data_IF_943935316831
#
_entry.id   IF_943935316831
#
_cell.length_a   1.000
_cell.length_b   1.000
_cell.length_c   1.000
_cell.angle_alpha   90.00
_cell.angle_beta   90.00
_cell.angle_gamma   90.00
#
_symmetry.space_group_name_H-M   'P 1'
#
loop_
_entity.id
_entity.type
_entity.pdbx_description
1 polymer ?
#
# COMPACT_ATOMS: atom_id res chain seq x y z
N UNK A 1 -20.50 -14.14 14.47
CA UNK A 1 -19.37 -15.22 13.70
C UNK A 1 -19.39 -15.13 11.95
N UNK A 2 -18.00 -14.02 11.43
CA UNK A 2 -17.96 -13.99 10.23
C UNK A 2 -17.78 -14.92 9.61
N UNK A 3 -18.60 -15.38 8.44
CA UNK A 3 -18.88 -16.65 7.85
C UNK A 3 -17.62 -16.87 6.83
N UNK A 4 -16.71 -17.72 7.24
CA UNK A 4 -15.37 -17.46 6.26
C UNK A 4 -15.96 -17.95 5.02
N UNK A 5 -17.17 -18.96 4.70
CA UNK A 5 -17.81 -19.45 3.35
C UNK A 5 -17.88 -18.22 2.18
N UNK A 6 -18.07 -17.07 2.94
CA UNK A 6 -18.14 -15.69 2.07
C UNK A 6 -16.65 -15.58 1.70
N UNK A 7 -15.99 -15.74 2.16
CA UNK A 7 -14.29 -15.15 1.80
C UNK A 7 -13.99 -16.54 0.46
N UNK A 8 -14.43 -17.66 0.78
CA UNK A 8 -14.07 -18.77 -0.57
C UNK A 8 -14.33 -18.09 -1.75
N UNK A 9 -15.42 -17.52 -2.01
CA UNK A 9 -16.15 -17.11 -2.93
C UNK A 9 -15.42 -15.87 -3.66
N UNK A 10 -15.14 -14.77 -3.22
CA UNK A 10 -14.11 -14.23 -3.41
C UNK A 10 -12.81 -14.18 -3.46
N UNK A 11 -12.34 -15.66 -3.84
CA UNK A 11 -10.91 -15.82 -3.65
C UNK A 11 -10.58 -16.28 -5.14
N UNK A 12 -11.65 -16.11 -6.07
CA UNK A 12 -11.46 -16.51 -7.34
C UNK A 12 -11.46 -15.12 -7.98
N UNK A 13 -12.02 -14.51 -7.77
CA UNK A 13 -11.82 -12.85 -8.14
C UNK A 13 -10.80 -12.15 -7.96
N UNK A 14 -10.51 -12.20 -6.70
CA UNK A 14 -8.78 -11.99 -5.97
C UNK A 14 -7.77 -12.63 -6.70
N UNK A 15 -8.16 -14.04 -7.27
CA UNK A 15 -7.02 -14.80 -7.84
C UNK A 15 -6.68 -13.81 -9.32
N UNK A 16 -7.79 -13.20 -9.95
CA UNK A 16 -7.46 -13.03 -11.41
C UNK A 16 -6.98 -11.61 -11.65
N UNK A 17 -6.44 -10.90 -10.52
CA UNK A 17 -6.36 -9.60 -10.16
C UNK A 17 -4.65 -9.69 -9.18
N UNK A 18 -4.05 -10.75 -9.03
CA UNK A 18 -3.24 -10.97 -8.72
C UNK A 18 -2.42 -10.46 -9.07
N UNK A 19 -1.85 -9.73 -10.56
CA UNK A 19 -0.99 -8.90 -10.54
C UNK A 19 -1.31 -7.76 -9.96
N UNK A 20 -1.61 -7.22 -10.23
CA UNK A 20 -2.05 -5.41 -9.12
C UNK A 20 -2.54 -5.64 -7.58
N UNK A 21 -2.39 -6.91 -7.24
CA UNK A 21 -2.42 -7.13 -5.92
C UNK A 21 -1.07 -7.55 -5.55
N UNK A 22 0.16 -7.89 -6.12
CA UNK A 22 1.51 -8.53 -5.85
C UNK A 22 2.18 -7.02 -6.14
N UNK A 23 1.81 -6.22 -6.75
CA UNK A 23 2.65 -4.66 -7.32
C UNK A 23 1.67 -3.93 -5.88
N UNK A 24 0.59 -3.85 -5.57
CA UNK A 24 0.48 -3.09 -4.32
C UNK A 24 0.53 -3.54 -2.82
N UNK A 25 1.28 -4.76 -3.22
CA UNK A 25 1.95 -5.64 -1.79
C UNK A 25 3.71 -5.15 -1.82
N UNK A 26 3.96 -5.19 -2.94
CA UNK A 26 5.52 -4.97 -3.09
C UNK A 26 5.73 -3.42 -2.69
N UNK A 27 4.62 -2.39 -3.41
CA UNK A 27 4.46 -1.19 -3.06
C UNK A 27 4.21 -0.67 -1.65
N UNK A 28 3.58 -1.69 -0.48
CA UNK A 28 3.23 -1.87 0.64
C UNK A 28 4.78 -1.65 1.16
N UNK A 29 5.33 -2.74 1.17
CA UNK A 29 7.02 -3.09 1.63
C UNK A 29 7.57 -1.75 1.39
N UNK A 30 7.91 -1.32 -0.11
CA UNK A 30 8.65 -0.26 -0.26
C UNK A 30 8.32 0.90 0.97
N UNK A 31 7.24 1.08 0.65
CA UNK A 31 6.66 2.03 1.67
C UNK A 31 6.95 2.45 3.18
N UNK A 32 7.07 0.99 3.65
CA UNK A 32 6.87 0.68 5.17
C UNK A 32 8.81 0.57 5.48
N UNK A 33 9.39 0.17 4.52
CA UNK A 33 10.85 0.10 4.60
C UNK A 33 10.88 1.83 4.77
N UNK A 34 10.96 2.63 3.33
CA UNK A 34 10.65 4.05 3.80
C UNK A 34 10.52 4.65 4.98
N UNK A 35 9.41 4.30 5.95
CA UNK A 35 8.68 4.70 6.93
C UNK A 35 9.80 4.64 8.11
N UNK A 36 10.91 3.44 7.93
CA UNK A 36 11.78 3.11 9.39
C UNK A 36 12.77 3.65 8.93
N UNK A 37 13.14 3.71 7.50
CA UNK A 37 14.48 5.04 7.62
C UNK A 37 14.53 5.94 7.89
N UNK A 38 13.70 6.93 7.80
CA UNK A 38 13.62 8.00 8.28
C UNK A 38 14.24 8.59 9.62
N UNK A 39 13.13 7.52 10.68
CA UNK A 39 13.58 7.54 12.61
C UNK A 39 15.33 7.22 12.20
N UNK A 40 15.82 5.94 11.35
CA UNK A 40 17.05 5.21 11.43
C UNK A 40 18.31 6.83 10.83
N UNK A 41 17.59 7.32 9.79
CA UNK A 41 18.55 8.79 9.60
C UNK A 41 18.91 9.56 10.62
N UNK A 42 17.59 10.12 11.22
CA UNK A 42 17.06 10.99 12.45
C UNK A 42 18.35 10.71 13.53
N UNK A 43 18.07 9.19 13.76
CA UNK A 43 19.34 8.63 14.78
C UNK A 43 20.88 8.98 14.37
N UNK A 44 21.20 8.55 13.40
CA UNK A 44 22.46 8.66 12.84
C UNK A 44 22.86 9.86 12.56
N UNK A 45 21.60 11.01 12.30
CA UNK A 45 22.66 12.67 12.24
C UNK A 45 22.73 12.99 13.90
N UNK A 46 21.92 12.82 15.17
CA UNK A 46 22.17 12.87 16.06
C UNK A 46 23.58 12.53 16.55
N UNK A 47 23.55 11.04 15.95
CA UNK A 47 24.70 10.48 16.78
C UNK A 47 26.04 11.46 16.21
N UNK A 48 26.03 11.73 15.03
CA UNK A 48 27.01 12.24 14.37
C UNK A 48 27.63 13.63 14.51
N UNK A 49 26.55 13.83 15.11
CA UNK A 49 26.58 15.77 15.59
C UNK A 49 27.22 15.96 17.28
N UNK A 50 26.74 15.01 17.77
CA UNK A 50 27.61 14.50 19.24
C UNK A 50 28.89 14.09 19.03
N UNK A 51 29.19 13.67 18.07
CA UNK A 51 30.55 13.44 17.97
C UNK A 51 31.48 14.54 17.21
N UNK A 52 30.95 15.60 17.30
CA UNK A 52 31.65 16.53 16.65
C UNK A 52 32.16 17.16 15.37
N UNK A 53 31.90 15.55 14.68
CA UNK A 53 32.32 16.21 12.98
C UNK A 53 31.48 17.14 12.38
N UNK A 54 31.95 18.20 11.71
CA UNK A 54 31.53 19.58 11.37
C UNK A 54 30.18 19.42 10.14
N UNK A 55 29.59 20.51 10.94
CA UNK A 55 28.34 20.81 9.95
C UNK A 55 28.30 20.55 8.22
N UNK A 56 29.82 20.40 7.68
CA UNK A 56 29.80 19.81 6.88
C UNK A 56 29.25 18.32 6.43
N UNK A 57 29.22 17.57 7.20
CA UNK A 57 28.57 16.75 7.01
C UNK A 57 26.70 16.69 7.40
N UNK A 58 26.56 17.21 7.69
CA UNK A 58 24.98 17.52 8.19
C UNK A 58 23.81 17.92 7.14
N UNK A 59 24.75 18.69 6.05
CA UNK A 59 23.95 19.09 4.83
C UNK A 59 23.58 17.72 3.95
N UNK A 60 24.50 17.01 3.65
CA UNK A 60 24.39 15.52 2.67
C UNK A 60 23.56 15.03 3.79
N UNK A 61 23.63 14.49 4.62
CA UNK A 61 22.57 13.64 5.86
C UNK A 61 20.62 14.33 5.60
N UNK A 62 20.90 15.67 5.56
CA UNK A 62 19.53 16.12 5.65
C UNK A 62 18.76 16.18 4.33
N UNK A 63 19.79 16.24 3.45
CA UNK A 63 19.44 15.80 1.94
C UNK A 63 19.00 15.08 1.47
N UNK A 64 19.95 14.02 1.83
CA UNK A 64 19.02 12.24 1.70
C UNK A 64 18.10 12.42 2.74
N UNK A 65 17.63 12.35 3.85
CA UNK A 65 16.24 12.45 4.57
C UNK A 65 14.77 13.61 3.60
N UNK A 66 15.62 14.72 2.88
CA UNK A 66 14.55 14.89 2.43
C UNK A 66 14.41 13.68 0.78
N UNK A 67 15.28 13.42 0.49
CA UNK A 67 14.63 12.58 -1.03
C UNK A 67 14.30 11.19 0.03
N UNK A 68 14.64 10.91 1.39
CA UNK A 68 14.09 9.85 1.37
C UNK A 68 12.53 9.87 1.69
N UNK A 69 12.05 11.45 2.21
CA UNK A 69 11.12 11.56 2.74
C UNK A 69 10.03 12.22 0.84
N UNK A 70 10.93 12.26 -0.13
CA UNK A 70 9.84 12.31 -1.11
C UNK A 70 9.78 11.31 -1.78
N UNK A 71 10.74 10.53 -1.96
CA UNK A 71 10.65 9.02 -2.43
C UNK A 71 9.26 8.53 -1.46
N UNK A 72 9.13 8.84 -0.23
CA UNK A 72 8.58 7.72 0.62
C UNK A 72 6.95 8.23 0.17
N UNK A 73 6.92 9.97 -0.10
CA UNK A 73 5.34 10.58 -0.23
C UNK A 73 4.84 10.06 -1.63
N UNK A 74 5.82 9.46 -2.88
CA UNK A 74 5.17 9.39 -4.19
C UNK A 74 4.79 7.93 -3.68
N UNK A 75 5.56 6.76 -3.65
CA UNK A 75 5.72 5.38 -2.68
C UNK A 75 3.71 5.68 -2.36
N UNK A 76 3.85 6.16 -1.58
CA UNK A 76 2.51 6.27 -0.22
C UNK A 76 1.70 6.45 -1.23
N UNK A 77 1.56 7.61 -2.35
CA UNK A 77 0.44 7.82 -3.12
C UNK A 77 0.09 7.14 -4.39
N UNK A 78 0.97 5.77 -5.02
CA UNK A 78 0.72 4.73 -5.45
C UNK A 78 0.02 3.76 -4.58
N UNK A 79 0.68 3.31 -3.77
CA UNK A 79 0.39 2.39 -2.44
C UNK A 79 -1.22 2.68 -2.28
N UNK A 80 -2.05 4.07 -2.17
CA UNK A 80 -3.57 4.20 -2.21
C UNK A 80 -4.03 3.81 -3.14
N UNK A 81 -3.45 4.24 -4.26
CA UNK A 81 -4.18 4.43 -5.56
C UNK A 81 -4.41 3.07 -5.79
N UNK A 82 -3.55 1.76 -5.43
CA UNK A 82 -3.39 0.77 -6.03
C UNK A 82 -4.27 0.09 -5.24
N UNK A 83 -4.14 0.40 -3.60
CA UNK A 83 -5.16 -0.38 -3.08
C UNK A 83 -6.46 -0.13 -2.86
N UNK A 84 -7.02 1.17 -2.86
CA UNK A 84 -8.15 1.89 -3.33
C UNK A 84 -8.60 1.11 -4.66
N UNK A 85 -7.79 1.04 -5.90
CA UNK A 85 -8.15 0.89 -6.77
C UNK A 85 -8.59 -0.83 -6.95
N UNK A 86 -8.06 -1.42 -6.65
CA UNK A 86 -8.37 -2.67 -6.67
C UNK A 86 -9.30 -3.76 -5.74
N UNK A 87 -10.04 -2.38 -4.21
CA UNK A 87 -10.79 -2.81 -3.90
C UNK A 87 -12.26 -2.37 -4.83
N UNK A 88 -12.18 -0.96 -6.01
CA UNK A 88 -13.05 -0.90 -6.36
C UNK A 88 -13.57 -1.66 -7.13
N UNK A 89 -12.53 -2.51 -7.88
CA UNK A 89 -13.01 -2.98 -8.86
C UNK A 89 -13.57 -4.67 -8.52
N UNK A 90 -12.73 -5.18 -7.23
CA UNK A 90 -13.74 -6.07 -6.55
C UNK A 90 -15.22 -5.67 -6.44
N UNK A 91 -15.02 -4.32 -6.19
CA UNK A 91 -16.94 -3.88 -5.40
C UNK A 91 -17.66 -4.27 -6.66
N UNK A 92 -17.12 -3.95 -7.80
CA UNK A 92 -17.89 -3.47 -8.90
C UNK A 92 -18.12 -5.10 -9.33
N UNK A 93 -17.52 -6.37 -9.86
CA UNK A 93 -17.06 -7.56 -9.58
C UNK A 93 -18.19 -8.23 -9.36
N UNK A 94 -18.61 -7.80 -8.20
CA UNK A 94 -19.33 -8.56 -6.93
C UNK A 94 -20.56 -8.01 -6.85
N UNK A 95 -20.77 -7.00 -7.48
CA UNK A 95 -22.03 -6.24 -7.28
C UNK A 95 -22.56 -6.41 -9.30
N UNK A 96 -21.93 -6.79 -10.09
CA UNK A 96 -22.36 -7.28 -11.27
C UNK A 96 -22.81 -8.81 -11.31
N UNK A 97 -22.00 -9.58 -10.67
CA UNK A 97 -22.72 -11.09 -10.41
C UNK A 97 -23.50 -11.12 -9.59
N UNK A 98 -24.20 -9.98 -8.50
CA UNK A 98 -25.49 -9.99 -7.86
C UNK A 98 -26.29 -9.69 -8.20
N UNK A 99 -26.02 -8.30 -9.43
CA UNK A 99 -26.79 -7.78 -10.35
C UNK A 99 -27.79 -8.78 -11.06
N UNK A 100 -26.93 -9.74 -11.93
CA UNK A 100 -26.99 -10.87 -12.85
C UNK A 100 -27.85 -12.05 -12.35
N UNK A 101 -27.34 -12.39 -11.04
CA UNK A 101 -28.09 -12.93 -10.66
C UNK A 101 -29.59 -13.03 -9.73
N UNK A 102 -30.08 -11.59 -9.13
CA UNK A 102 -30.87 -11.31 -9.29
C UNK A 102 -31.76 -10.90 -10.71
N UNK A 103 -31.55 -10.92 -11.51
CA UNK A 103 -31.91 -10.67 -13.08
C UNK A 103 -32.49 -12.07 -13.77
N UNK A 104 -31.66 -13.08 -12.94
CA UNK A 104 -32.19 -14.55 -13.42
C UNK A 104 -33.13 -15.00 -12.06
N UNK A 105 -33.60 -14.45 -11.03
CA UNK A 105 -34.67 -14.78 -10.42
C UNK A 105 -35.77 -14.80 -11.16
N UNK A 106 -36.57 -15.59 -10.78
CA UNK A 106 -38.47 -15.65 -11.16
C UNK A 106 -39.10 -14.67 -10.81
N UNK A 107 -40.04 -14.44 -11.00
CA UNK A 107 -41.26 -13.11 -10.52
C UNK A 107 -42.04 -13.64 -9.48
N UNK A 108 -41.25 -14.44 -8.75
CA UNK A 108 -41.65 -14.70 -6.88
C UNK A 108 -40.96 -14.69 -6.13
N UNK A 109 -39.93 -13.79 -6.20
CA UNK A 109 -38.94 -13.83 -5.64
C UNK A 109 -38.82 -12.12 -5.52
#
# INVERSE_FOLDING_TARGET
MIPFKAFRFLLPLVVREKAVISFGILLILVTSISQVAVPRLIGMAVERLESGIGIDLVIPIAMAMVGAVLIRGITSFWTRKTVIGSSRRIEKQLRDQMFRHIETLDGSF
#
